data_IF_282433809127
#
_entry.id   IF_282433809127
#
_cell.length_a   1.000
_cell.length_b   1.000
_cell.length_c   1.000
_cell.angle_alpha   90.00
_cell.angle_beta   90.00
_cell.angle_gamma   90.00
#
_symmetry.space_group_name_H-M   'P 1'
#
loop_
_entity.id
_entity.type
_entity.pdbx_description
1 polymer ?
#
# COMPACT_ATOMS: atom_id res chain seq x y z
N UNK A 1 3.32 11.12 5.13
CA UNK A 1 3.56 9.28 5.60
C UNK A 1 3.23 9.34 6.93
N UNK A 2 2.07 8.15 6.70
CA UNK A 2 2.06 7.89 8.00
C UNK A 2 2.39 6.39 8.26
N UNK A 3 1.65 5.29 9.51
CA UNK A 3 1.84 4.39 9.44
C UNK A 3 1.46 3.07 8.70
N UNK A 4 0.57 4.13 7.88
CA UNK A 4 0.19 3.13 6.92
C UNK A 4 0.61 2.66 5.80
N UNK A 5 1.18 4.16 5.04
CA UNK A 5 1.81 4.33 4.53
C UNK A 5 2.98 3.43 4.36
N UNK A 6 3.64 3.42 5.52
CA UNK A 6 5.32 2.58 6.06
C UNK A 6 4.79 1.19 5.63
N UNK A 7 3.65 1.00 6.24
CA UNK A 7 3.12 -0.49 6.05
C UNK A 7 2.77 -1.02 4.54
N UNK A 8 2.51 -0.29 3.83
CA UNK A 8 2.46 -0.47 2.18
C UNK A 8 3.53 -0.53 1.76
N UNK A 9 4.78 0.75 1.90
CA UNK A 9 5.97 0.59 1.46
C UNK A 9 6.71 -0.78 1.79
N UNK A 10 6.62 -1.18 3.15
CA UNK A 10 7.18 -2.77 3.14
C UNK A 10 6.69 -3.37 2.91
N UNK A 11 5.18 -3.89 2.98
CA UNK A 11 4.71 -5.02 2.16
C UNK A 11 5.39 -4.87 0.52
N UNK A 12 5.48 -3.96 -0.12
CA UNK A 12 5.76 -3.88 -1.27
C UNK A 12 6.97 -3.97 -1.40
N UNK A 13 8.34 -3.41 -0.85
CA UNK A 13 9.61 -3.68 -0.58
C UNK A 13 10.42 -5.49 -0.50
N UNK A 14 9.12 -5.41 0.40
CA UNK A 14 9.26 -6.90 0.74
C UNK A 14 8.27 -8.30 -0.21
N UNK A 15 7.81 -7.75 -0.90
CA UNK A 15 7.39 -8.57 -2.22
C UNK A 15 6.45 -7.09 -3.31
N UNK A 16 7.05 -6.83 -4.36
CA UNK A 16 6.61 -6.39 -4.97
C UNK A 16 5.47 -6.86 -6.34
N UNK A 17 5.19 -8.00 -5.92
CA UNK A 17 4.11 -8.81 -7.14
C UNK A 17 2.69 -8.67 -6.41
N UNK A 18 2.94 -8.35 -5.61
CA UNK A 18 0.98 -8.07 -4.32
C UNK A 18 0.10 -7.12 -5.63
N UNK A 19 -0.72 -8.39 -5.48
CA UNK A 19 -1.85 -7.42 -6.12
C UNK A 19 -2.50 -6.32 -5.30
N UNK A 20 -3.10 -4.79 -5.85
CA UNK A 20 -3.42 -4.35 -4.64
C UNK A 20 -4.61 -5.00 -3.65
N UNK A 21 -5.13 -6.06 -4.00
CA UNK A 21 -5.75 -6.76 -3.02
C UNK A 21 -5.60 -7.43 -2.13
N UNK A 22 -4.26 -8.14 -2.46
CA UNK A 22 -3.69 -8.59 -1.63
C UNK A 22 -2.84 -7.72 -0.79
N UNK A 23 -2.09 -6.67 -1.21
CA UNK A 23 -1.72 -5.37 -0.06
C UNK A 23 -3.20 -4.90 0.45
N UNK A 24 -4.19 -4.49 0.30
CA UNK A 24 -5.05 -4.19 0.89
C UNK A 24 -5.11 -5.20 2.34
N UNK A 25 -5.49 -6.31 1.80
CA UNK A 25 -5.59 -7.38 3.06
C UNK A 25 -4.87 -6.95 4.02
N UNK A 26 -3.87 -7.25 3.67
CA UNK A 26 -2.19 -7.47 4.51
C UNK A 26 -1.61 -5.52 5.63
N UNK A 27 -2.46 -5.31 4.92
CA UNK A 27 -2.66 -3.35 5.98
C UNK A 27 -3.58 -3.32 6.18
N UNK A 28 -4.89 -4.45 6.05
CA UNK A 28 -6.15 -3.98 6.88
C UNK A 28 -7.39 -2.88 6.47
N UNK A 29 -6.52 -2.38 5.18
CA UNK A 29 -7.73 -1.57 4.68
C UNK A 29 -8.71 -2.22 3.55
N UNK A 30 -9.42 -1.88 3.13
CA UNK A 30 -10.40 -2.18 1.82
C UNK A 30 -9.76 -1.13 0.38
N UNK A 31 -9.77 -1.90 -0.46
CA UNK A 31 -9.23 -1.67 -1.93
C UNK A 31 -8.92 -0.33 -2.11
N UNK A 32 -10.06 0.60 -2.03
CA UNK A 32 -10.29 2.10 -2.09
C UNK A 32 -9.09 2.61 -1.52
N UNK A 33 -9.39 2.83 -0.11
CA UNK A 33 -8.15 3.73 0.88
C UNK A 33 -6.96 2.80 0.29
N UNK A 34 -6.54 1.69 0.52
CA UNK A 34 -5.36 1.28 -0.18
C UNK A 34 -4.79 1.61 -1.47
N UNK A 35 -5.68 1.69 -2.27
CA UNK A 35 -5.14 1.72 -3.84
C UNK A 35 -4.86 3.42 -3.72
N UNK A 36 -5.70 4.57 -3.20
CA UNK A 36 -5.84 5.78 -3.31
C UNK A 36 -4.13 5.93 -2.37
N UNK A 37 -4.09 5.52 -1.06
CA UNK A 37 -2.79 6.03 -0.72
C UNK A 37 -1.19 4.97 -1.66
N UNK A 38 -1.39 4.04 -1.76
CA UNK A 38 -0.62 3.93 -2.58
C UNK A 38 -0.44 4.70 -4.13
N UNK A 39 -1.45 5.30 -4.21
CA UNK A 39 -0.92 6.38 -5.99
C UNK A 39 -0.48 7.85 -5.23
N UNK A 40 -0.71 8.09 -4.08
CA UNK A 40 -0.84 9.55 -3.67
C UNK A 40 1.08 8.94 -2.73
N UNK A 41 1.65 8.08 -2.62
CA UNK A 41 2.57 7.55 -2.07
C UNK A 41 3.93 7.25 -3.62
N UNK A 42 3.48 7.10 -4.93
CA UNK A 42 3.81 6.59 -6.17
C UNK A 42 4.07 8.24 -6.76
N UNK A 43 3.08 9.09 -6.22
CA UNK A 43 3.11 10.92 -7.00
C UNK A 43 4.34 11.48 -5.92
N UNK A 44 4.39 10.97 -4.73
CA UNK A 44 5.23 11.96 -3.74
C UNK A 44 6.41 11.70 -4.18
N UNK A 45 7.08 10.32 -4.56
CA UNK A 45 8.06 10.12 -5.26
C UNK A 45 9.00 10.62 -6.39
#
# INVERSE_FOLDING_TARGET
MDNIDRKILAELQADGRLSITELAERVNLSLSPCHRRLRALEQDG
#
